data_IF_240985334173
#
_entry.id   IF_240985334173
#
_cell.length_a   1.000
_cell.length_b   1.000
_cell.length_c   1.000
_cell.angle_alpha   90.00
_cell.angle_beta   90.00
_cell.angle_gamma   90.00
#
_symmetry.space_group_name_H-M   'P 1'
#
loop_
_entity.id
_entity.type
_entity.pdbx_description
1 polymer ?
#
# COMPACT_ATOMS: atom_id res chain seq x y z
N UNK A 1 -1.26 7.79 10.12
CA UNK A 1 -0.68 8.27 8.46
C UNK A 1 -0.78 9.89 8.53
N UNK A 2 -0.03 10.97 7.43
CA UNK A 2 -0.26 12.39 7.59
C UNK A 2 -2.00 12.51 7.09
N UNK A 3 -2.60 12.43 6.82
CA UNK A 3 -3.89 12.51 6.50
C UNK A 3 -4.76 13.36 7.55
N UNK A 4 -4.75 13.22 8.40
CA UNK A 4 -5.21 14.36 9.47
C UNK A 4 -5.02 15.68 9.04
N UNK A 5 -3.29 15.76 8.89
CA UNK A 5 -2.53 17.51 8.48
C UNK A 5 -2.71 17.36 7.01
N UNK A 6 -2.94 16.50 5.91
CA UNK A 6 -2.64 17.12 4.83
C UNK A 6 -4.50 17.28 5.03
N UNK A 7 -5.78 16.98 5.33
CA UNK A 7 -6.89 17.23 5.07
C UNK A 7 -6.99 19.07 5.88
N UNK A 8 -6.49 18.81 6.89
CA UNK A 8 -6.59 20.55 7.68
C UNK A 8 -5.82 21.29 7.07
N UNK A 9 -4.73 20.96 6.48
CA UNK A 9 -4.13 22.20 5.09
C UNK A 9 -5.18 22.32 3.94
N UNK A 10 -5.84 21.56 3.90
CA UNK A 10 -6.63 21.55 2.53
C UNK A 10 -8.04 22.84 2.80
N UNK A 11 -8.70 22.32 4.36
CA UNK A 11 -9.38 23.10 4.62
C UNK A 11 -9.64 24.38 5.45
N UNK A 12 -8.29 24.59 5.82
CA UNK A 12 -7.59 26.08 5.91
C UNK A 12 -7.72 27.01 4.90
N UNK A 13 -6.74 26.30 4.61
CA UNK A 13 -5.44 27.08 3.25
C UNK A 13 -6.00 26.63 1.58
N UNK A 14 -6.84 25.51 1.78
CA UNK A 14 -6.86 25.67 0.21
C UNK A 14 -5.61 24.78 -0.55
N UNK A 15 -4.72 23.99 0.09
CA UNK A 15 -3.75 23.44 -0.66
C UNK A 15 -3.97 21.84 -0.78
N UNK A 16 -3.62 21.56 -1.85
CA UNK A 16 -4.50 20.45 -2.59
C UNK A 16 -3.29 19.30 -2.01
N UNK A 17 -3.52 18.03 -1.62
CA UNK A 17 -2.35 16.68 -1.85
C UNK A 17 -2.88 15.78 -2.37
N UNK A 18 -1.96 14.86 -2.77
CA UNK A 18 -1.67 14.08 -3.18
C UNK A 18 -1.49 12.63 -2.13
N UNK A 19 -2.25 11.32 -2.33
CA UNK A 19 -2.23 10.49 -1.75
C UNK A 19 -1.81 9.22 -2.38
N UNK A 20 -0.41 9.29 -1.74
CA UNK A 20 0.40 7.80 -2.70
C UNK A 20 1.88 8.04 -1.90
N UNK A 21 2.68 6.74 -1.75
CA UNK A 21 3.83 7.07 -1.61
C UNK A 21 5.12 6.57 -2.87
N UNK A 22 5.80 6.99 -3.37
CA UNK A 22 6.14 6.95 -4.94
C UNK A 22 7.72 5.66 -5.18
N UNK A 23 6.79 4.85 -4.63
CA UNK A 23 7.52 3.26 -4.73
C UNK A 23 7.50 2.82 -5.70
N UNK A 24 8.73 2.47 -6.85
CA UNK A 24 8.92 2.05 -8.12
C UNK A 24 9.51 2.99 -8.91
N UNK A 25 9.45 2.95 -10.31
CA UNK A 25 9.43 4.51 -10.91
C UNK A 25 8.63 4.63 -11.89
N UNK A 26 7.97 3.17 -12.12
CA UNK A 26 6.47 3.82 -12.94
C UNK A 26 5.54 4.83 -11.84
N UNK A 27 5.44 3.96 -10.88
CA UNK A 27 3.88 4.69 -9.85
C UNK A 27 5.00 5.97 -9.43
N UNK A 28 5.92 6.17 -9.38
CA UNK A 28 6.54 7.23 -8.63
C UNK A 28 6.36 8.77 -9.84
N UNK A 29 6.19 8.78 -11.19
CA UNK A 29 5.87 9.43 -12.38
C UNK A 29 4.35 9.28 -12.20
N UNK A 30 3.70 8.71 -11.80
CA UNK A 30 1.87 8.58 -11.63
C UNK A 30 1.86 9.72 -10.23
N UNK A 31 2.69 9.40 -9.06
CA UNK A 31 2.52 10.90 -8.28
C UNK A 31 3.34 12.16 -8.32
N UNK A 32 4.25 11.95 -9.19
CA UNK A 32 4.71 13.18 -10.43
C UNK A 32 3.50 13.68 -10.18
N UNK A 33 2.79 12.94 -11.36
CA UNK A 33 2.05 13.71 -12.34
C UNK A 33 0.78 14.33 -12.26
N UNK A 34 0.10 13.51 -10.78
CA UNK A 34 -0.93 14.06 -10.03
C UNK A 34 -0.88 15.28 -9.20
N UNK A 35 0.66 15.26 -8.84
CA UNK A 35 0.85 16.45 -7.77
C UNK A 35 0.82 17.57 -8.48
N UNK A 36 1.40 17.15 -10.16
CA UNK A 36 1.13 18.83 -11.16
C UNK A 36 -0.20 18.90 -11.33
N UNK A 37 -0.94 18.35 -11.61
CA UNK A 37 -2.33 18.04 -11.61
C UNK A 37 -2.72 18.80 -10.99
N UNK A 38 -2.70 18.29 -9.60
CA UNK A 38 -3.33 18.54 -8.31
C UNK A 38 -3.00 20.45 -7.85
N UNK A 39 -1.94 20.65 -8.16
CA UNK A 39 -1.28 22.04 -7.95
C UNK A 39 -2.22 22.82 -9.23
N UNK A 40 -2.28 22.73 -10.22
CA UNK A 40 -3.14 22.66 -11.12
C UNK A 40 -4.83 23.20 -11.23
N UNK A 41 -5.10 22.21 -10.86
CA UNK A 41 -6.74 21.48 -10.76
C UNK A 41 -7.17 22.54 -9.02
N UNK A 42 -6.36 22.45 -7.96
CA UNK A 42 -6.81 22.22 -6.63
C UNK A 42 -7.71 21.37 -6.41
N UNK A 43 -7.65 19.89 -7.04
CA UNK A 43 -8.11 19.07 -6.63
C UNK A 43 -7.33 17.74 -5.19
N UNK A 44 -7.69 17.42 -5.02
CA UNK A 44 -7.10 15.83 -3.77
C UNK A 44 -7.36 15.35 -4.74
N UNK A 45 -5.79 14.11 -5.03
CA UNK A 45 -5.94 13.22 -5.63
C UNK A 45 -5.23 11.99 -4.78
N UNK A 46 -5.29 10.66 -5.84
CA UNK A 46 -5.37 9.22 -4.75
C UNK A 46 -4.31 8.89 -6.25
N UNK A 47 -3.36 8.82 -5.81
CA UNK A 47 -2.44 8.08 -6.97
C UNK A 47 -2.43 7.04 -7.27
N UNK A 48 -2.54 6.54 -6.40
CA UNK A 48 -3.77 4.69 -7.03
C UNK A 48 -4.89 4.24 -6.89
N UNK A 49 -5.47 5.15 -6.97
CA UNK A 49 -6.94 4.97 -7.69
C UNK A 49 -6.87 3.77 -8.89
N UNK A 50 -6.32 4.10 -9.70
CA UNK A 50 -6.92 3.66 -10.74
C UNK A 50 -6.14 2.23 -11.19
N UNK A 51 -5.55 1.62 -9.71
CA UNK A 51 -5.09 0.07 -9.85
C UNK A 51 -6.41 -0.98 -10.18
N UNK A 52 -5.98 -1.60 -10.77
CA UNK A 52 -6.74 -3.12 -10.89
C UNK A 52 -7.12 -3.83 -9.91
N UNK A 53 -7.98 -4.81 -9.21
CA UNK A 53 -8.04 -5.62 -8.12
C UNK A 53 -9.00 -6.40 -8.66
N UNK A 54 -8.89 -7.64 -8.30
CA UNK A 54 -8.78 -8.91 -8.44
C UNK A 54 -9.07 -9.94 -7.48
N UNK A 55 -10.34 -10.79 -7.29
CA UNK A 55 -10.45 -12.00 -6.07
C UNK A 55 -9.00 -12.92 -5.80
N UNK A 56 -8.51 -12.77 -6.74
CA UNK A 56 -7.23 -14.03 -6.99
C UNK A 56 -6.21 -13.58 -7.52
N UNK A 57 -5.52 -12.66 -6.68
CA UNK A 57 -4.35 -11.54 -7.16
C UNK A 57 -3.31 -12.71 -6.75
N UNK A 58 -2.08 -12.54 -8.06
CA UNK A 58 -0.67 -13.17 -7.81
C UNK A 58 -0.22 -12.70 -6.48
N UNK A 59 0.04 -12.02 -6.32
CA UNK A 59 0.61 -11.18 -5.11
C UNK A 59 -0.66 -10.69 -3.84
N UNK A 60 -0.40 -11.10 -2.57
CA UNK A 60 -1.44 -10.21 -1.34
C UNK A 60 -0.11 -9.77 -0.60
N UNK A 61 -0.34 -8.49 -0.34
CA UNK A 61 0.59 -7.21 0.83
C UNK A 61 -0.60 -7.61 1.83
N UNK A 62 0.21 -7.04 3.05
CA UNK A 62 -0.29 -6.96 4.39
C UNK A 62 0.52 -5.86 4.98
N UNK A 63 -0.14 -4.63 5.40
CA UNK A 63 0.22 -3.55 6.07
C UNK A 63 -0.23 -2.12 6.31
N UNK A 64 0.05 -1.17 5.97
CA UNK A 64 -0.37 -0.06 6.31
C UNK A 64 -1.70 0.24 5.06
N UNK A 65 -2.59 0.58 4.86
CA UNK A 65 -3.49 1.43 3.51
C UNK A 65 -2.42 1.75 2.74
N UNK A 66 -1.97 3.23 3.11
CA UNK A 66 -1.49 3.87 1.63
C UNK A 66 -0.29 3.64 1.23
N UNK A 67 0.50 2.79 2.35
CA UNK A 67 1.98 2.07 1.32
C UNK A 67 1.57 1.63 0.73
N UNK A 68 0.90 -0.05 1.56
CA UNK A 68 0.52 -1.47 0.68
C UNK A 68 -0.29 -0.93 -0.64
N UNK A 69 -1.25 -0.02 -0.42
CA UNK A 69 -1.68 0.54 -1.62
C UNK A 69 -0.86 0.88 -2.88
N UNK A 70 0.25 2.19 -2.35
CA UNK A 70 1.17 2.44 -3.37
C UNK A 70 1.87 1.32 -4.17
N UNK A 71 2.65 0.22 -2.77
CA UNK A 71 3.52 -1.02 -3.76
C UNK A 71 2.29 -1.68 -4.17
N UNK A 72 1.07 -1.81 -4.00
CA UNK A 72 0.68 -2.78 -5.00
C UNK A 72 0.29 -2.08 -6.55
N UNK A 73 0.32 -1.23 -6.66
CA UNK A 73 0.24 0.10 -7.87
C UNK A 73 1.89 -0.26 -8.14
N UNK A 74 2.76 -0.01 -7.37
CA UNK A 74 4.13 0.16 -8.33
C UNK A 74 4.35 -1.31 -8.72
N UNK A 75 4.13 -2.13 -8.07
CA UNK A 75 4.31 -3.73 -8.83
C UNK A 75 3.10 -3.94 -9.79
N UNK A 76 1.76 -3.74 -10.25
CA UNK A 76 1.09 -3.93 -10.90
C UNK A 76 1.64 -3.05 -12.25
N UNK A 77 2.28 -2.01 -12.16
CA UNK A 77 2.70 -1.11 -13.19
C UNK A 77 3.91 -1.21 -13.60
N UNK A 78 4.91 -1.98 -12.79
CA UNK A 78 6.43 -2.59 -13.38
C UNK A 78 6.50 -3.80 -13.74
N UNK A 79 5.93 -4.84 -13.05
CA UNK A 79 5.94 -6.47 -13.27
C UNK A 79 4.34 -7.04 -13.89
N UNK A 80 3.48 -6.20 -14.93
CA UNK A 80 2.59 -6.81 -14.91
C UNK A 80 1.70 -7.72 -14.00
N UNK A 81 1.70 -7.88 -12.68
CA UNK A 81 1.18 -8.44 -11.40
C UNK A 81 0.13 -8.05 -11.32
N UNK A 82 -1.21 -8.84 -10.85
CA UNK A 82 -2.34 -8.66 -10.42
C UNK A 82 -1.82 -8.47 -8.44
N UNK A 83 -1.95 -7.42 -7.68
CA UNK A 83 -2.16 -7.23 -6.66
C UNK A 83 -3.40 -6.87 -5.54
N UNK A 84 -3.50 -7.99 -4.71
CA UNK A 84 -4.44 -7.32 -3.22
C UNK A 84 -3.52 -6.98 -2.00
N UNK A 85 -4.39 -6.52 -1.67
CA UNK A 85 -4.28 -5.63 -0.03
C UNK A 85 -5.41 -5.82 0.87
N UNK A 86 -4.21 -6.09 2.23
CA UNK A 86 -5.16 -6.30 3.54
C UNK A 86 -4.46 -5.59 4.06
N UNK A 87 -5.45 -4.30 4.67
CA UNK A 87 -4.65 -3.21 5.65
C UNK A 87 -5.13 -3.50 7.07
N UNK A 88 -3.79 -4.01 7.72
CA UNK A 88 -3.48 -4.31 8.82
C UNK A 88 -3.72 -3.67 10.12
N UNK A 89 -4.12 -2.31 9.83
CA UNK A 89 -4.22 -1.17 10.70
C UNK A 89 -5.63 -0.45 10.69
N UNK A 90 -6.44 0.25 11.18
CA UNK A 90 -7.59 1.04 10.95
C UNK A 90 -7.47 1.73 10.30
N UNK A 91 -8.15 2.42 9.17
CA UNK A 91 -7.74 3.26 7.92
C UNK A 91 -9.30 3.44 8.02
N UNK A 92 -9.33 4.86 7.18
CA UNK A 92 -10.55 5.25 6.42
C UNK A 92 -10.56 4.32 4.63
N UNK A 93 -11.70 3.62 5.12
CA UNK A 93 -12.11 3.14 3.81
C UNK A 93 -11.65 3.59 2.62
N UNK A 94 -12.22 5.02 2.33
CA UNK A 94 -11.70 5.64 0.90
C UNK A 94 -10.63 5.67 0.50
N UNK A 95 -9.31 4.87 1.34
CA UNK A 95 -8.57 4.90 1.16
C UNK A 95 -7.80 3.70 0.43
N UNK A 96 -8.42 2.30 0.69
CA UNK A 96 -8.59 1.28 0.37
C UNK A 96 -9.48 1.35 -1.55
N UNK A 97 -9.04 0.34 -1.97
CA UNK A 97 -10.11 -0.37 -3.27
C UNK A 97 -10.71 -1.05 -3.23
N UNK A 98 -11.92 -1.45 -4.71
CA UNK A 98 -13.08 -2.38 -4.26
C UNK A 98 -12.04 -3.90 -4.33
N UNK A 99 -12.91 -4.52 -3.50
CA UNK A 99 -11.82 -6.14 -3.34
C UNK A 99 -10.73 -5.96 -2.52
N UNK A 100 -10.14 -4.87 -1.75
CA UNK A 100 -9.17 -5.09 -1.11
C UNK A 100 -9.78 -4.65 0.38
N UNK A 101 -9.51 -5.44 2.18
CA UNK A 101 -9.81 -5.42 2.54
C UNK A 101 -8.87 -4.86 3.86
N UNK A 102 -9.90 -4.60 5.32
CA UNK A 102 -9.68 -4.61 5.89
C UNK A 102 -9.63 -5.58 7.36
N UNK A 103 -8.56 -5.51 8.04
CA UNK A 103 -8.22 -7.21 8.76
C UNK A 103 -7.49 -6.38 10.18
N UNK A 104 -8.01 -6.64 10.90
CA UNK A 104 -7.33 -5.78 12.53
C UNK A 104 -6.59 -7.17 12.89
N UNK A 105 -6.79 -8.06 13.07
CA UNK A 105 -6.80 -9.73 13.60
C UNK A 105 -6.51 -10.61 13.29
N UNK A 106 -5.81 -11.44 13.36
CA UNK A 106 -5.38 -12.78 13.11
C UNK A 106 -5.69 -13.48 12.73
N UNK A 107 -7.38 -13.84 12.88
CA UNK A 107 -8.29 -14.36 12.32
C UNK A 107 -8.94 -13.92 11.37
N UNK A 108 -8.93 -12.67 11.11
CA UNK A 108 -9.64 -11.76 9.69
C UNK A 108 -8.41 -12.16 8.83
N UNK A 109 -7.40 -12.02 9.27
CA UNK A 109 -5.99 -11.60 8.23
C UNK A 109 -5.98 -12.76 7.24
N UNK A 110 -5.98 -13.61 8.92
CA UNK A 110 -5.58 -15.85 7.73
C UNK A 110 -6.71 -16.00 7.16
N UNK A 111 -7.52 -16.17 7.36
CA UNK A 111 -9.25 -15.85 6.19
C UNK A 111 -8.93 -15.04 5.02
N UNK A 112 -8.33 -13.64 5.23
CA UNK A 112 -8.28 -12.84 3.55
C UNK A 112 -7.17 -13.51 2.84
N UNK A 113 -6.15 -14.38 3.73
CA UNK A 113 -5.01 -15.26 2.84
C UNK A 113 -5.71 -16.26 2.41
N UNK A 114 -6.74 -16.64 2.38
CA UNK A 114 -7.17 -18.23 1.92
C UNK A 114 -6.97 -18.20 0.42
N UNK A 115 -6.06 -19.02 -0.33
CA UNK A 115 -5.68 -18.95 -1.85
C UNK A 115 -4.57 -18.35 -2.44
N UNK A 116 -3.67 -17.32 -1.11
CA UNK A 116 -2.83 -16.38 -1.54
C UNK A 116 -1.91 -17.24 -1.89
N UNK A 117 -0.78 -17.01 -2.84
CA UNK A 117 0.44 -17.56 -3.45
C UNK A 117 1.47 -16.90 -3.37
N UNK A 118 1.93 -15.75 -3.05
CA UNK A 118 2.99 -14.85 -2.62
C UNK A 118 1.98 -13.89 -1.65
N UNK A 119 2.78 -13.29 -0.94
CA UNK A 119 2.46 -12.67 0.58
C UNK A 119 3.90 -12.05 0.42
N UNK A 120 3.72 -10.09 0.52
CA UNK A 120 5.01 -9.35 0.76
C UNK A 120 4.08 -8.90 2.37
N UNK A 121 4.84 -8.87 3.48
CA UNK A 121 4.57 -8.43 4.57
C UNK A 121 5.75 -8.11 5.96
N UNK A 122 5.35 -7.80 6.64
CA UNK A 122 6.16 -7.81 7.73
C UNK A 122 6.40 -8.60 8.47
N UNK A 123 7.90 -9.21 8.49
CA UNK A 123 8.38 -10.60 9.44
C UNK A 123 7.40 -10.94 10.64
N UNK A 124 6.52 -10.14 10.97
CA UNK A 124 5.57 -10.70 12.15
C UNK A 124 4.63 -11.46 11.77
N UNK A 125 3.90 -11.05 10.57
CA UNK A 125 2.81 -12.02 9.88
C UNK A 125 3.29 -13.20 9.16
N UNK A 126 4.59 -13.76 9.53
CA UNK A 126 4.78 -14.96 8.95
C UNK A 126 4.53 -16.08 9.52
N UNK A 127 4.45 -16.27 10.88
CA UNK A 127 3.73 -17.04 11.28
C UNK A 127 2.26 -17.66 11.12
N UNK A 128 1.21 -16.45 10.48
CA UNK A 128 0.15 -16.56 10.22
C UNK A 128 -0.54 -16.81 8.45
N UNK A 129 0.71 -17.13 8.17
CA UNK A 129 0.68 -17.02 6.30
C UNK A 129 0.70 -18.47 6.18
N UNK A 130 -0.32 -18.90 4.74
CA UNK A 130 0.06 -20.34 4.65
C UNK A 130 1.41 -20.63 4.58
N UNK A 131 1.62 -21.72 4.71
CA UNK A 131 2.90 -22.50 4.67
C UNK A 131 3.20 -22.66 3.52
N UNK A 132 2.58 -22.89 2.28
CA UNK A 132 2.97 -23.46 1.05
C UNK A 132 2.78 -21.95 0.11
N UNK A 133 2.89 -20.37 0.87
CA UNK A 133 2.89 -19.51 0.41
C UNK A 133 4.21 -19.06 -0.09
N UNK A 134 4.87 -18.33 -0.57
CA UNK A 134 6.06 -17.58 -1.08
C UNK A 134 6.09 -16.18 0.06
N UNK A 135 6.48 -16.67 1.10
CA UNK A 135 6.38 -15.20 1.47
C UNK A 135 7.63 -14.66 1.36
N UNK A 136 7.46 -13.23 1.19
CA UNK A 136 8.31 -12.31 1.30
C UNK A 136 8.55 -11.28 2.18
N UNK A 137 9.95 -11.15 2.95
CA UNK A 137 9.31 -9.95 3.82
C UNK A 137 9.92 -8.49 3.70
N UNK A 138 9.03 -7.62 4.04
CA UNK A 138 8.61 -6.52 3.54
C UNK A 138 9.15 -5.96 5.19
N UNK A 139 9.70 -5.52 6.23
CA UNK A 139 10.10 -5.05 7.60
C UNK A 139 9.26 -3.33 7.70
N UNK A 140 8.40 -3.40 8.39
CA UNK A 140 7.92 -1.83 8.53
C UNK A 140 8.22 -1.07 9.60
N UNK A 141 8.74 -0.08 9.51
CA UNK A 141 8.76 0.69 10.86
C UNK A 141 8.17 1.25 11.96
N UNK A 142 6.63 1.14 11.50
CA UNK A 142 5.49 0.90 12.58
C UNK A 142 5.55 -0.45 13.05
N UNK A 143 5.76 -1.82 12.60
CA UNK A 143 5.27 -2.86 13.16
C UNK A 143 7.19 -3.67 14.04
N UNK A 144 7.85 -4.21 12.99
CA UNK A 144 8.68 -4.77 13.39
C UNK A 144 9.93 -4.04 13.25
N UNK A 145 10.09 -2.44 13.08
CA UNK A 145 11.28 -1.72 12.42
C UNK A 145 12.66 -1.90 13.92
N UNK A 146 11.95 -1.55 15.21
CA UNK A 146 12.91 -1.90 16.19
C UNK A 146 14.28 -3.12 15.71
N UNK A 147 13.49 -3.91 15.17
CA UNK A 147 14.55 -4.89 15.33
C UNK A 147 15.36 -5.75 13.26
N UNK A 148 13.95 -4.93 12.62
CA UNK A 148 14.71 -5.02 11.06
C UNK A 148 15.04 -3.79 10.78
N UNK A 149 14.96 -2.54 11.49
CA UNK A 149 15.34 -1.76 10.54
C UNK A 149 16.26 -1.54 9.45
N UNK A 150 17.37 -2.36 10.00
CA UNK A 150 18.45 -2.63 8.28
C UNK A 150 18.21 -3.18 7.32
N UNK A 151 17.10 -3.74 7.37
CA UNK A 151 16.60 -4.75 6.22
C UNK A 151 15.53 -3.85 5.35
N UNK A 152 14.84 -2.59 6.04
CA UNK A 152 13.69 -2.06 5.23
C UNK A 152 14.34 -1.66 3.97
N UNK A 153 14.04 -2.14 3.38
CA UNK A 153 14.55 -1.19 1.89
C UNK A 153 14.67 -0.21 1.20
N UNK A 154 15.03 0.74 0.78
CA UNK A 154 14.64 2.23 0.29
C UNK A 154 14.15 1.65 -1.43
N UNK A 155 12.90 1.43 -1.29
CA UNK A 155 12.39 1.36 -2.84
C UNK A 155 11.66 2.64 -3.33
N UNK A 156 11.85 4.11 -2.87
CA UNK A 156 11.29 5.19 -3.30
C UNK A 156 12.35 5.53 -4.61
N UNK A 157 11.31 5.47 -5.93
CA UNK A 157 11.38 6.00 -7.11
C UNK A 157 12.88 5.07 -7.75
N UNK A 158 13.10 3.76 -7.31
CA UNK A 158 13.71 3.05 -7.53
C UNK A 158 12.63 1.29 -8.51
N UNK A 159 13.50 0.62 -9.43
CA UNK A 159 13.24 -0.51 -10.41
C UNK A 159 12.52 -1.10 -8.88
N UNK A 160 11.12 -1.75 -9.05
CA UNK A 160 11.04 -3.17 -7.88
C UNK A 160 11.84 -4.44 -8.49
#
# INVERSE_FOLDING_TARGET
>A
SGMGAAKYLYEKFGIPYVVGTPFGKKFAEIVLNDLNEAIKTKENKIAYKNRKTVENADITIIGESIMSESLACAIAEEKDKTVKVISALETDERLLLEGDCIAMDEEEITSCLKGAKAIIADPLYKPICPVDSNFISLPHEGFSGRIYRDEIPNIINKSL
#
